data_IF_374874754561
#
_entry.id   IF_374874754561
#
_cell.length_a   1.000
_cell.length_b   1.000
_cell.length_c   1.000
_cell.angle_alpha   90.00
_cell.angle_beta   90.00
_cell.angle_gamma   90.00
#
_symmetry.space_group_name_H-M   'P 1'
#
loop_
_entity.id
_entity.type
_entity.pdbx_description
1 polymer ?
#
# COMPACT_ATOMS: atom_id res chain seq x y z
N UNK A 1 -9.58 -14.59 6.35
CA UNK A 1 -9.04 -14.61 7.77
C UNK A 1 -7.92 -14.51 8.18
N UNK A 2 -6.80 -15.85 7.22
CA UNK A 2 -5.42 -16.17 7.05
C UNK A 2 -4.69 -15.21 7.39
N UNK A 3 -4.47 -14.54 6.40
CA UNK A 3 -3.84 -13.02 6.50
C UNK A 3 -3.51 -12.26 7.78
N UNK A 4 -4.82 -11.86 7.89
CA UNK A 4 -4.99 -11.37 9.65
C UNK A 4 -4.67 -12.15 10.97
N UNK A 5 -4.85 -13.28 10.27
CA UNK A 5 -4.33 -14.30 11.51
C UNK A 5 -2.60 -14.06 11.58
N UNK A 6 -2.01 -14.17 10.38
CA UNK A 6 -0.69 -14.68 9.77
C UNK A 6 -0.21 -13.35 10.46
N UNK A 7 -0.82 -12.47 10.36
CA UNK A 7 -0.35 -10.75 11.45
C UNK A 7 -0.45 -10.66 12.49
N UNK A 8 -1.14 -12.04 13.54
CA UNK A 8 -1.32 -11.62 15.05
C UNK A 8 -0.10 -11.40 15.46
N UNK A 9 1.24 -11.99 15.24
CA UNK A 9 2.61 -11.84 16.34
C UNK A 9 3.46 -10.37 16.15
N UNK A 10 2.54 -9.73 14.92
CA UNK A 10 3.03 -8.23 14.70
C UNK A 10 2.20 -6.87 15.85
N UNK A 11 2.91 -6.15 16.26
CA UNK A 11 2.23 -4.94 17.31
C UNK A 11 0.77 -4.48 16.18
N UNK A 12 -0.42 -4.10 16.90
CA UNK A 12 -1.53 -3.65 16.52
C UNK A 12 -1.35 -2.99 15.99
N UNK A 13 -0.17 -1.50 15.69
CA UNK A 13 -0.25 -0.26 14.87
C UNK A 13 0.17 -0.72 13.64
N UNK A 14 1.32 -1.86 13.00
CA UNK A 14 1.57 -2.21 12.17
C UNK A 14 0.64 -3.51 11.40
N UNK A 15 -0.22 -4.01 11.72
CA UNK A 15 -1.24 -4.51 11.14
C UNK A 15 -2.08 -3.93 10.01
N UNK A 16 -2.00 -4.45 9.11
CA UNK A 16 -2.49 -4.01 7.91
C UNK A 16 -4.59 -3.69 8.23
N UNK A 17 -4.63 -2.41 7.93
CA UNK A 17 -6.34 -1.85 8.02
C UNK A 17 -6.75 -2.21 6.88
N UNK A 18 -6.55 -2.13 5.89
CA UNK A 18 -7.31 -2.71 4.68
C UNK A 18 -6.27 -3.61 3.85
N UNK A 19 -6.79 -4.68 2.98
CA UNK A 19 -6.27 -5.77 2.44
C UNK A 19 -6.79 -6.00 0.88
N UNK A 20 -6.09 -5.76 -0.14
CA UNK A 20 -6.75 -4.96 -1.57
C UNK A 20 -6.05 -6.36 -2.22
N UNK A 21 -6.24 -7.20 -2.67
CA UNK A 21 -6.31 -8.36 -3.83
C UNK A 21 -6.64 -7.49 -5.69
N UNK A 22 -5.36 -7.06 -6.12
CA UNK A 22 -5.43 -6.52 -7.45
C UNK A 22 -3.95 -7.08 -8.62
N UNK A 23 -3.76 -6.99 -9.49
CA UNK A 23 -2.71 -7.28 -9.87
C UNK A 23 -1.69 -6.13 -9.94
N UNK A 24 -0.24 -6.73 -9.20
CA UNK A 24 0.66 -5.97 -9.13
C UNK A 24 1.37 -5.14 -10.16
N UNK A 25 1.84 -4.00 -10.52
CA UNK A 25 2.08 -3.76 -12.38
C UNK A 25 3.84 -3.52 -11.54
N UNK A 26 4.52 -4.03 -12.56
CA UNK A 26 5.87 -4.22 -12.42
C UNK A 26 6.51 -4.07 -14.22
N UNK A 27 7.51 -3.13 -13.83
CA UNK A 27 8.15 -2.64 -15.00
C UNK A 27 8.81 -3.64 -15.72
N UNK A 28 9.32 -3.90 -16.96
CA UNK A 28 9.77 -4.70 -17.77
C UNK A 28 10.87 -5.54 -17.21
N UNK A 29 11.79 -4.85 -16.31
CA UNK A 29 12.99 -5.66 -15.83
C UNK A 29 12.14 -6.65 -14.50
N UNK A 30 10.64 -6.36 -14.10
CA UNK A 30 9.82 -7.19 -12.92
C UNK A 30 10.24 -6.79 -11.94
N UNK A 31 10.74 -5.19 -11.53
CA UNK A 31 10.62 -4.83 -10.24
C UNK A 31 8.91 -4.01 -9.91
N UNK A 32 8.73 -3.81 -9.03
CA UNK A 32 7.53 -3.07 -8.54
C UNK A 32 7.10 -1.73 -8.65
N UNK A 33 6.34 -1.42 -9.33
CA UNK A 33 6.36 0.12 -9.74
C UNK A 33 5.18 0.93 -8.54
N UNK A 34 5.70 1.20 -7.44
CA UNK A 34 5.43 1.85 -6.32
C UNK A 34 4.82 3.33 -6.36
N UNK A 35 5.17 4.13 -7.21
CA UNK A 35 4.59 5.04 -7.37
C UNK A 35 3.25 5.03 -8.38
N UNK A 36 2.74 3.76 -9.16
CA UNK A 36 1.83 3.47 -9.81
C UNK A 36 0.96 2.52 -8.96
N UNK A 37 1.34 2.00 -7.52
CA UNK A 37 0.68 1.57 -6.85
C UNK A 37 0.03 2.60 -5.79
N UNK A 38 0.80 3.55 -5.15
CA UNK A 38 0.36 4.57 -4.71
C UNK A 38 -0.71 5.23 -5.34
N UNK A 39 -0.73 5.82 -6.47
CA UNK A 39 -1.53 6.32 -7.38
C UNK A 39 -2.63 5.70 -7.47
N UNK A 40 -3.01 4.44 -7.65
CA UNK A 40 -4.15 3.63 -7.66
C UNK A 40 -4.93 3.55 -6.42
N UNK A 41 -4.39 3.57 -5.21
CA UNK A 41 -5.15 2.58 -4.09
C UNK A 41 -4.63 4.03 -2.76
N UNK A 42 -4.03 4.81 -2.74
CA UNK A 42 -3.33 5.91 -1.91
C UNK A 42 -3.51 6.96 -1.60
N UNK A 43 -3.81 8.15 -2.99
CA UNK A 43 -3.78 9.07 -4.07
C UNK A 43 -2.42 9.60 -2.80
N UNK A 44 -2.81 11.20 -3.04
CA UNK A 44 -1.69 12.30 -2.97
C UNK A 44 -1.09 11.95 -1.14
N UNK A 45 -0.10 12.45 -1.44
CA UNK A 45 0.32 11.90 0.30
C UNK A 45 -0.58 13.73 0.71
N UNK A 46 -0.83 13.63 2.50
CA UNK A 46 -1.17 14.54 3.05
C UNK A 46 -0.43 15.45 3.27
N UNK A 47 0.87 15.71 3.13
CA UNK A 47 1.96 16.51 2.32
C UNK A 47 2.26 17.68 1.23
N UNK A 48 1.76 16.54 0.18
CA UNK A 48 1.51 16.72 -0.74
C UNK A 48 0.33 17.81 -0.96
N UNK A 49 -1.03 17.18 -0.38
CA UNK A 49 -1.84 17.80 -0.13
C UNK A 49 -1.48 19.72 0.13
N UNK A 50 -0.99 19.61 1.44
CA UNK A 50 -0.73 20.65 2.34
C UNK A 50 -0.02 21.58 1.27
N UNK A 51 1.18 21.44 0.90
CA UNK A 51 1.75 22.31 -0.20
C UNK A 51 1.34 23.00 -1.19
N UNK A 52 -0.22 22.76 -1.41
CA UNK A 52 -0.98 23.59 -2.47
C UNK A 52 -1.78 24.06 -2.31
N UNK A 53 -1.93 24.10 -0.81
CA UNK A 53 -2.67 25.35 -0.24
C UNK A 53 -2.05 26.36 -0.26
#
# INVERSE_FOLDING_TARGET
KEILDFCKPIPRYKRPRKIIYDQVPRNPTGKIEKPKLREKFWGDSWVAAQNRA
#
